data_IF_829582878194
#
_entry.id   IF_829582878194
#
_cell.length_a   1.000
_cell.length_b   1.000
_cell.length_c   1.000
_cell.angle_alpha   90.00
_cell.angle_beta   90.00
_cell.angle_gamma   90.00
#
_symmetry.space_group_name_H-M   'P 1'
#
loop_
_entity.id
_entity.type
_entity.pdbx_description
1 polymer ?
#
# COMPACT_ATOMS: atom_id res chain seq x y z
N UNK A 1 8.59 16.87 -25.57
CA UNK A 1 8.49 16.78 -24.31
C UNK A 1 6.80 16.66 -23.77
N UNK A 2 6.51 15.43 -22.83
CA UNK A 2 5.07 15.16 -22.71
C UNK A 2 4.70 15.75 -21.19
N UNK A 3 3.75 15.60 -21.15
CA UNK A 3 3.14 15.14 -19.37
C UNK A 3 3.46 14.52 -18.65
N UNK A 4 3.63 13.02 -19.42
CA UNK A 4 4.35 11.64 -18.59
C UNK A 4 5.61 12.07 -18.47
N UNK A 5 6.45 12.52 -19.51
CA UNK A 5 8.25 12.84 -19.40
C UNK A 5 7.68 14.21 -18.55
N UNK A 6 7.21 14.75 -18.36
CA UNK A 6 7.24 15.92 -17.46
C UNK A 6 7.68 15.40 -15.78
N UNK A 7 6.50 14.52 -15.60
CA UNK A 7 6.24 13.78 -14.30
C UNK A 7 7.29 12.83 -14.21
N UNK A 8 7.64 11.68 -14.73
CA UNK A 8 8.55 10.98 -15.08
C UNK A 8 10.12 11.85 -14.05
N UNK A 9 10.27 12.50 -14.85
CA UNK A 9 11.70 13.64 -14.81
C UNK A 9 11.38 14.52 -13.53
N UNK A 10 10.23 14.74 -13.06
CA UNK A 10 10.34 15.17 -11.70
C UNK A 10 10.36 14.77 -11.11
N UNK A 11 9.95 12.72 -10.57
CA UNK A 11 9.92 12.14 -9.62
C UNK A 11 11.11 11.22 -9.72
N UNK A 12 11.82 10.90 -10.44
CA UNK A 12 13.06 10.36 -10.76
C UNK A 12 14.16 10.69 -9.93
N UNK A 13 14.69 12.62 -9.64
CA UNK A 13 15.37 12.93 -8.86
C UNK A 13 15.04 12.79 -7.49
N UNK A 14 14.01 12.71 -6.95
CA UNK A 14 13.16 12.30 -5.21
C UNK A 14 14.00 10.94 -4.90
N UNK A 15 14.20 9.72 -5.70
CA UNK A 15 14.89 8.56 -6.08
C UNK A 15 16.36 8.68 -5.69
N UNK A 16 16.71 9.73 -6.57
CA UNK A 16 18.26 9.45 -7.39
C UNK A 16 19.21 10.18 -5.92
N UNK A 17 18.05 11.79 -5.25
CA UNK A 17 18.88 12.44 -4.64
C UNK A 17 19.03 12.12 -3.00
N UNK A 18 17.58 11.28 -2.69
CA UNK A 18 17.56 10.90 -1.76
C UNK A 18 17.53 9.14 -1.49
N UNK A 19 17.27 8.48 -1.98
CA UNK A 19 17.53 7.15 -2.22
C UNK A 19 15.94 6.75 -1.54
N UNK A 20 15.07 7.08 -1.71
CA UNK A 20 13.60 6.70 -1.91
C UNK A 20 13.34 5.50 -2.32
N UNK A 21 13.28 4.24 -1.65
CA UNK A 21 12.78 3.19 -1.84
C UNK A 21 11.75 2.63 -2.40
N UNK A 22 10.97 3.25 -2.69
CA UNK A 22 9.52 3.05 -3.30
C UNK A 22 8.21 4.36 -3.24
N UNK A 23 7.38 3.87 -4.20
CA UNK A 23 6.44 5.18 -4.45
C UNK A 23 4.61 4.12 -3.72
N UNK A 24 3.96 4.68 -3.31
CA UNK A 24 2.63 4.59 -3.32
C UNK A 24 2.11 5.51 -4.70
N UNK A 25 1.49 4.90 -5.30
CA UNK A 25 0.98 6.14 -6.42
C UNK A 25 -0.64 5.52 -6.34
N UNK A 26 -1.09 6.84 -6.69
CA UNK A 26 -2.53 7.11 -6.10
C UNK A 26 -3.58 7.45 -7.06
N UNK A 27 -4.15 6.93 -7.34
CA UNK A 27 -5.49 6.97 -8.57
C UNK A 27 -4.90 6.11 -9.91
N UNK A 28 -3.98 5.18 -9.79
CA UNK A 28 -3.34 4.45 -10.67
C UNK A 28 -4.01 4.30 -12.02
N UNK A 29 -5.45 4.31 -11.93
CA UNK A 29 -6.11 4.14 -13.28
C UNK A 29 -6.90 5.52 -13.99
N UNK A 30 -6.22 6.22 -13.40
CA UNK A 30 -6.54 7.49 -14.50
C UNK A 30 -5.10 7.97 -14.99
N UNK A 31 -4.19 7.26 -15.22
CA UNK A 31 -3.21 7.64 -15.94
C UNK A 31 -2.47 6.43 -16.91
N UNK A 32 -2.12 6.30 -17.97
CA UNK A 32 -1.46 5.03 -19.34
C UNK A 32 -0.56 4.63 -18.29
N UNK A 33 -0.93 3.18 -18.69
CA UNK A 33 -0.19 2.12 -17.86
C UNK A 33 1.64 2.36 -18.32
N UNK A 34 1.82 2.76 -19.71
CA UNK A 34 3.13 2.95 -20.30
C UNK A 34 3.84 4.07 -19.33
N UNK A 35 3.49 5.03 -19.10
CA UNK A 35 3.74 6.14 -17.87
C UNK A 35 4.03 5.54 -16.68
N UNK A 36 3.06 4.71 -16.41
CA UNK A 36 3.35 3.85 -14.77
C UNK A 36 5.14 3.04 -15.28
N UNK A 37 4.93 2.48 -16.34
CA UNK A 37 6.39 1.41 -16.55
C UNK A 37 7.28 2.35 -16.77
N UNK A 38 7.36 3.68 -17.66
CA UNK A 38 9.05 4.85 -17.26
C UNK A 38 8.96 4.76 -16.56
N UNK A 39 8.11 5.08 -15.28
CA UNK A 39 8.22 6.08 -13.94
C UNK A 39 9.38 4.73 -13.11
N UNK A 40 8.67 3.10 -13.32
CA UNK A 40 9.23 2.49 -12.49
C UNK A 40 10.83 2.14 -13.16
N UNK A 41 11.06 2.19 -14.68
CA UNK A 41 12.18 1.94 -14.77
C UNK A 41 12.94 3.08 -14.56
N UNK A 42 12.74 4.34 -15.18
CA UNK A 42 13.59 5.17 -14.37
C UNK A 42 13.98 5.41 -12.79
N UNK A 43 13.09 5.18 -12.24
CA UNK A 43 13.12 5.27 -10.90
C UNK A 43 13.91 4.24 -10.23
N UNK A 44 13.65 2.65 -11.06
CA UNK A 44 14.82 1.72 -10.03
C UNK A 44 16.24 2.34 -10.90
N UNK A 45 16.25 2.84 -11.53
CA UNK A 45 17.86 3.02 -12.46
C UNK A 45 18.16 3.96 -11.37
N UNK A 46 17.23 5.14 -11.14
CA UNK A 46 17.90 6.14 -9.90
C UNK A 46 18.10 5.69 -8.46
N UNK A 47 17.48 4.66 -8.48
CA UNK A 47 17.59 3.76 -6.91
C UNK A 47 19.35 2.99 -7.08
N UNK A 48 19.12 2.37 -7.93
CA UNK A 48 20.87 1.76 -7.96
C UNK A 48 21.99 2.72 -8.20
N UNK A 49 21.69 3.82 -8.61
CA UNK A 49 22.57 4.40 -9.01
C UNK A 49 22.84 5.04 -7.60
N UNK A 50 21.97 5.34 -6.39
CA UNK A 50 22.34 6.29 -5.58
C UNK A 50 22.92 4.86 -4.45
N UNK A 51 22.04 3.82 -4.57
CA UNK A 51 22.27 2.37 -3.53
C UNK A 51 24.21 2.30 -3.50
N UNK A 52 24.48 2.49 -4.93
CA UNK A 52 25.81 2.50 -5.37
C UNK A 52 26.78 3.65 -5.25
N UNK A 53 26.32 5.01 -4.81
CA UNK A 53 27.00 5.97 -4.43
C UNK A 53 27.01 6.17 -2.69
N UNK A 54 25.95 5.33 -2.26
CA UNK A 54 25.85 5.47 -0.69
C UNK A 54 26.11 4.15 -0.33
N UNK A 55 26.91 3.10 0.07
CA UNK A 55 26.86 2.17 0.36
C UNK A 55 26.81 1.77 1.81
N UNK A 56 27.17 3.01 2.77
CA UNK A 56 27.01 3.03 3.95
C UNK A 56 25.12 3.37 4.39
N UNK A 57 24.71 4.21 3.33
CA UNK A 57 23.48 4.17 3.81
C UNK A 57 22.78 3.44 3.40
N UNK A 58 22.71 2.44 2.11
CA UNK A 58 22.17 1.68 1.43
C UNK A 58 21.82 -0.01 2.29
N UNK A 59 20.39 0.28 3.06
CA UNK A 59 20.00 -1.06 3.66
C UNK A 59 19.85 -2.29 3.54
N UNK A 60 19.65 -2.38 2.29
CA UNK A 60 19.69 -3.69 1.25
C UNK A 60 19.89 -3.44 0.16
N UNK A 61 20.35 -4.47 -1.23
CA UNK A 61 20.09 -4.41 -2.34
C UNK A 61 18.86 -4.41 -3.06
N UNK A 62 17.72 -4.64 -2.52
CA UNK A 62 16.17 -4.36 -3.37
C UNK A 62 16.16 -3.51 -4.50
N UNK A 63 15.25 -4.26 -5.44
CA UNK A 63 15.10 -3.25 -6.51
C UNK A 63 14.24 -2.01 -5.98
N UNK A 64 13.82 -1.00 -6.51
CA UNK A 64 12.43 -0.17 -6.21
C UNK A 64 11.12 -0.51 -6.64
N UNK A 65 10.47 -0.36 -5.70
CA UNK A 65 9.02 -0.73 -5.01
C UNK A 65 8.13 0.08 -5.67
N UNK A 66 7.30 -0.05 -6.19
CA UNK A 66 5.71 0.46 -6.76
C UNK A 66 4.58 -0.35 -5.93
N UNK A 67 3.70 0.52 -5.98
CA UNK A 67 2.44 0.05 -4.99
C UNK A 67 1.35 0.68 -5.74
N UNK A 68 0.27 0.40 -6.19
CA UNK A 68 -1.09 1.01 -7.05
C UNK A 68 -1.77 1.07 -6.40
N UNK A 69 -2.83 2.02 -6.26
CA UNK A 69 -3.81 2.52 -5.87
C UNK A 69 -5.22 2.36 -7.42
N UNK A 70 -5.74 1.52 -7.47
CA UNK A 70 -6.96 1.89 -8.50
C UNK A 70 -7.79 1.09 -7.70
N UNK A 71 -8.97 2.19 -7.38
CA UNK A 71 -10.16 1.59 -6.50
C UNK A 71 -11.03 0.46 -6.96
N UNK A 72 -11.51 -0.17 -5.52
CA UNK A 72 -11.91 -1.55 -6.21
C UNK A 72 -11.11 -2.76 -6.39
N UNK A 73 -9.80 -2.54 -6.81
CA UNK A 73 -8.87 -3.41 -6.93
C UNK A 73 -9.13 -4.91 -5.95
N UNK A 74 -8.92 -5.77 -6.26
CA UNK A 74 -8.94 -6.78 -5.38
C UNK A 74 -7.82 -8.01 -5.40
N UNK A 75 -7.64 -9.02 -4.80
CA UNK A 75 -6.91 -10.20 -5.66
C UNK A 75 -7.28 -10.79 -6.75
N UNK A 76 -6.28 -9.91 -7.87
CA UNK A 76 -6.05 -10.44 -9.28
C UNK A 76 -5.14 -9.98 -10.10
N UNK A 77 -4.69 -10.72 -10.41
CA UNK A 77 -3.98 -10.54 -11.63
C UNK A 77 -4.33 -8.94 -12.96
N UNK A 78 -3.43 -8.10 -12.76
CA UNK A 78 -4.13 -7.23 -13.69
C UNK A 78 -2.87 -6.51 -14.72
N UNK A 79 -2.95 -5.70 -15.80
CA UNK A 79 -2.45 -5.18 -16.41
C UNK A 79 -0.97 -4.40 -15.65
N UNK A 80 -1.45 -3.41 -14.56
CA UNK A 80 -1.00 -3.09 -13.72
C UNK A 80 0.49 -3.52 -13.37
N UNK A 81 0.49 -5.14 -12.88
CA UNK A 81 1.45 -5.82 -12.85
C UNK A 81 2.80 -5.73 -13.74
N UNK A 82 2.27 -5.85 -15.05
CA UNK A 82 2.89 -5.87 -16.64
C UNK A 82 3.35 -4.48 -16.18
N UNK A 83 3.09 -3.18 -16.17
CA UNK A 83 3.72 -2.04 -16.22
C UNK A 83 4.06 -1.53 -14.67
N UNK A 84 5.02 -2.38 -14.02
CA UNK A 84 5.86 -1.58 -12.70
C UNK A 84 5.26 -1.89 -11.68
N UNK A 85 4.04 -2.53 -11.65
CA UNK A 85 4.12 -2.36 -10.21
C UNK A 85 4.20 -3.51 -9.30
N UNK A 86 4.60 -3.55 -8.12
CA UNK A 86 5.36 -4.60 -7.67
C UNK A 86 3.79 -5.62 -6.84
N UNK A 87 2.72 -4.13 -6.47
CA UNK A 87 1.94 -4.66 -5.54
C UNK A 87 0.40 -3.65 -5.72
N UNK A 88 -0.80 -4.37 -5.50
CA UNK A 88 -2.04 -3.31 -5.83
C UNK A 88 -2.70 -3.66 -4.40
N UNK A 89 -3.05 -2.09 -4.34
CA UNK A 89 -4.07 -2.29 -2.93
C UNK A 89 -4.95 -3.59 -2.76
N UNK A 90 -5.69 -3.46 -1.95
CA UNK A 90 -6.60 -4.84 -2.00
C UNK A 90 -7.76 -4.03 -1.10
N UNK A 91 -8.51 -3.91 -1.69
CA UNK A 91 -10.13 -3.20 -1.06
C UNK A 91 -10.74 -3.87 -0.81
N UNK A 92 -10.92 -5.39 -1.23
CA UNK A 92 -11.75 -6.48 -0.38
C UNK A 92 -11.22 -6.89 0.85
N UNK A 93 -10.36 -6.73 1.39
CA UNK A 93 -9.94 -7.10 2.35
C UNK A 93 -10.52 -7.05 4.02
N UNK A 94 -10.55 -5.65 4.06
CA UNK A 94 -11.41 -4.94 5.30
C UNK A 94 -12.71 -5.29 5.45
N UNK A 95 -13.39 -5.59 4.67
CA UNK A 95 -15.04 -6.09 4.74
C UNK A 95 -14.90 -7.72 4.89
N UNK A 96 -13.93 -7.84 4.53
CA UNK A 96 -13.36 -9.87 4.26
C UNK A 96 -13.47 -9.84 6.64
N UNK A 97 -12.38 -9.08 7.01
CA UNK A 97 -12.08 -9.27 8.05
C UNK A 97 -12.51 -8.95 8.71
N UNK A 98 -13.81 -7.80 8.15
CA UNK A 98 -15.17 -7.73 9.46
C UNK A 98 -15.92 -8.45 9.76
N UNK A 99 -16.11 -9.01 8.84
CA UNK A 99 -17.16 -10.38 8.60
C UNK A 99 -16.81 -11.54 9.32
N UNK A 100 -15.18 -11.52 9.63
CA UNK A 100 -14.20 -12.98 10.66
C UNK A 100 -13.73 -12.53 11.80
N UNK A 101 -13.86 -11.12 12.05
CA UNK A 101 -13.24 -10.73 13.38
C UNK A 101 -13.44 -11.28 14.82
N UNK A 102 -14.80 -12.25 15.03
CA UNK A 102 -15.15 -12.68 15.78
C UNK A 102 -14.47 -13.95 15.85
N UNK A 103 -14.34 -14.69 14.92
CA UNK A 103 -14.05 -16.29 14.64
C UNK A 103 -13.06 -16.20 13.43
N UNK A 104 -12.00 -15.97 13.49
CA UNK A 104 -10.36 -16.44 12.84
C UNK A 104 -10.76 -17.18 11.80
N UNK A 105 -11.28 -18.52 12.24
CA UNK A 105 -11.42 -19.87 11.29
C UNK A 105 -12.56 -19.41 10.13
N UNK A 106 -13.30 -18.26 10.14
CA UNK A 106 -14.14 -17.61 8.86
C UNK A 106 -13.02 -17.45 7.79
N UNK A 107 -11.54 -17.42 7.81
CA UNK A 107 -10.94 -16.56 6.80
C UNK A 107 -9.94 -17.88 6.20
N UNK A 108 -9.97 -18.54 7.02
CA UNK A 108 -9.45 -20.31 6.45
C UNK A 108 -9.49 -19.77 5.18
N UNK A 109 -10.82 -19.84 4.35
CA UNK A 109 -11.33 -20.22 3.13
C UNK A 109 -10.72 -18.69 2.30
N UNK A 110 -10.57 -17.75 2.68
CA UNK A 110 -10.05 -16.36 2.28
C UNK A 110 -8.70 -16.22 1.88
N UNK A 111 -7.88 -16.42 2.94
CA UNK A 111 -6.46 -16.96 2.92
C UNK A 111 -6.27 -18.08 2.26
N UNK A 112 -6.78 -19.44 2.22
CA UNK A 112 -6.30 -20.12 1.44
C UNK A 112 -6.42 -19.52 -0.42
N UNK A 113 -7.71 -19.01 -0.93
CA UNK A 113 -7.97 -18.42 -1.80
C UNK A 113 -6.70 -17.61 -2.64
N UNK A 114 -6.78 -16.66 -1.65
CA UNK A 114 -5.74 -15.37 -1.62
C UNK A 114 -4.25 -16.35 -1.93
N UNK A 115 -3.70 -16.89 -1.30
CA UNK A 115 -2.35 -17.60 -1.42
C UNK A 115 -2.38 -18.55 -2.60
N UNK A 116 -3.46 -19.35 -3.14
CA UNK A 116 -3.83 -19.95 -4.24
C UNK A 116 -3.78 -18.72 -5.63
N UNK A 117 -4.01 -17.73 -5.31
CA UNK A 117 -4.45 -16.60 -6.41
C UNK A 117 -2.46 -15.83 -6.81
N UNK A 118 -2.10 -15.64 -5.63
CA UNK A 118 -1.05 -14.88 -4.98
C UNK A 118 0.43 -16.03 -6.07
N UNK A 119 -0.06 -15.94 -7.66
CA UNK A 119 1.63 -16.41 -8.28
C UNK A 119 1.73 -15.78 -9.20
N UNK A 120 2.94 -15.16 -8.89
CA UNK A 120 3.97 -14.45 -9.72
C UNK A 120 3.28 -12.81 -9.17
N UNK A 121 2.50 -12.46 -8.48
CA UNK A 121 1.98 -10.89 -7.99
C UNK A 121 1.92 -10.75 -6.49
N UNK A 122 1.43 -9.88 -6.09
CA UNK A 122 1.27 -9.15 -4.56
C UNK A 122 0.02 -8.36 -4.42
N UNK A 123 -0.37 -8.09 -3.60
CA UNK A 123 -1.33 -7.03 -3.31
C UNK A 123 -0.94 -6.81 -1.96
N UNK A 124 -1.27 -5.32 -1.37
CA UNK A 124 -1.01 -4.56 -0.07
C UNK A 124 -2.48 -4.87 0.43
N UNK A 125 -2.55 -5.61 1.33
CA UNK A 125 -4.20 -5.69 2.72
C UNK A 125 -3.64 -4.93 3.48
N UNK A 126 -4.96 -4.20 3.82
CA UNK A 126 -5.37 -3.60 4.93
C UNK A 126 -6.54 -3.53 5.69
N UNK A 127 -6.42 -2.74 7.05
CA UNK A 127 -8.00 -3.01 7.82
C UNK A 127 -8.42 -1.76 8.16
N UNK A 128 -7.32 -0.73 7.87
CA UNK A 128 -8.00 0.83 8.03
C UNK A 128 -7.32 1.75 6.79
N UNK A 129 -8.16 2.52 6.56
CA UNK A 129 -7.00 3.63 5.26
C UNK A 129 -8.06 4.68 5.76
N UNK A 130 -7.33 5.71 4.99
CA UNK A 130 -7.74 7.46 4.55
C UNK A 130 -8.81 7.51 3.87
N UNK A 131 -9.22 6.95 2.85
CA UNK A 131 -10.27 6.79 2.34
C UNK A 131 -11.67 5.68 2.30
N UNK A 132 -11.41 4.69 3.15
CA UNK A 132 -12.55 4.15 3.74
C UNK A 132 -13.27 3.99 5.03
N UNK A 133 -12.35 3.63 5.59
CA UNK A 133 -13.23 3.78 7.57
C UNK A 133 -11.58 3.65 8.27
N UNK A 134 -11.64 3.68 9.41
CA UNK A 134 -10.77 3.34 10.34
C UNK A 134 -11.68 1.59 11.08
N UNK A 135 -10.64 0.78 10.90
CA UNK A 135 -11.28 -0.74 11.69
C UNK A 135 -11.02 -0.59 13.19
N UNK A 136 -11.83 -0.80 13.62
CA UNK A 136 -12.01 -0.49 15.75
C UNK A 136 -12.84 -1.70 15.98
N UNK A 137 -12.71 -3.10 15.29
CA UNK A 137 -13.38 -4.14 16.06
C UNK A 137 -12.58 -5.22 16.26
N UNK A 138 -12.82 -5.86 17.46
CA UNK A 138 -11.94 -7.03 17.54
C UNK A 138 -10.98 -6.92 18.40
N UNK A 139 -9.61 -5.65 18.46
CA UNK A 139 -8.94 -5.04 18.66
C UNK A 139 -7.91 -6.05 18.30
N UNK A 140 -6.68 -6.94 19.10
CA UNK A 140 -5.75 -8.10 18.72
C UNK A 140 -6.12 -9.01 18.11
N UNK A 141 -7.00 -9.38 17.59
CA UNK A 141 -7.68 -10.64 16.42
C UNK A 141 -7.70 -9.70 15.45
N UNK A 142 -7.78 -7.99 15.35
CA UNK A 142 -7.94 -7.54 14.25
C UNK A 142 -6.59 -7.69 13.48
N UNK A 143 -5.29 -7.26 14.70
CA UNK A 143 -3.82 -7.35 13.74
C UNK A 143 -3.72 -8.80 13.41
N UNK A 144 -4.35 -9.99 14.55
CA UNK A 144 -3.63 -11.09 13.93
C UNK A 144 -4.03 -11.30 12.69
N UNK A 145 -5.81 -11.09 12.15
CA UNK A 145 -5.94 -10.92 10.71
C UNK A 145 -5.34 -10.49 9.85
N UNK A 146 -4.60 -9.23 10.17
CA UNK A 146 -3.67 -8.34 9.36
C UNK A 146 -2.79 -8.98 8.74
N UNK A 147 -2.13 -9.64 10.15
CA UNK A 147 -0.75 -10.15 9.71
C UNK A 147 -0.48 -11.09 9.74
N UNK A 148 -1.05 -11.97 9.34
CA UNK A 148 -1.27 -13.40 9.08
C UNK A 148 -1.84 -13.46 7.42
N UNK A 149 -2.49 -12.56 7.20
CA UNK A 149 -2.94 -12.35 5.60
C UNK A 149 -1.89 -12.66 4.65
N UNK A 150 -1.73 -13.32 3.82
CA UNK A 150 -1.09 -13.43 2.78
C UNK A 150 -1.03 -12.38 1.46
N UNK A 151 -0.04 -12.15 1.19
CA UNK A 151 0.67 -11.00 0.94
C UNK A 151 1.14 -9.90 1.16
N UNK A 152 1.44 -9.09 0.81
CA UNK A 152 2.21 -7.66 1.82
C UNK A 152 0.56 -6.94 3.20
N UNK A 153 1.22 -6.13 3.68
CA UNK A 153 -0.04 -5.68 4.83
C UNK A 153 0.87 -4.04 4.77
N UNK A 154 -0.81 -3.48 4.83
CA UNK A 154 -0.41 -1.72 5.26
C UNK A 154 -1.11 -1.85 6.25
N UNK A 155 -0.48 -1.36 7.28
CA UNK A 155 -0.57 -0.81 9.21
C UNK A 155 -1.25 0.78 8.82
N UNK A 156 -2.54 0.69 8.93
CA UNK A 156 -2.84 2.51 9.23
C UNK A 156 -2.13 3.57 10.48
N UNK A 157 -1.46 4.51 9.99
CA UNK A 157 -1.03 5.27 11.39
C UNK A 157 -2.32 4.76 12.85
N UNK A 158 -1.92 4.64 13.88
CA UNK A 158 -2.83 5.02 15.13
C UNK A 158 -3.71 3.66 15.14
N UNK A 159 -3.46 2.56 14.09
CA UNK A 159 -3.70 1.34 14.35
C UNK A 159 -3.52 0.53 15.64
N UNK A 160 -2.41 0.68 15.78
CA UNK A 160 -1.73 0.02 17.22
C UNK A 160 -2.27 0.49 18.16
N UNK A 161 -2.77 1.65 18.09
CA UNK A 161 -2.75 2.52 19.45
C UNK A 161 -4.61 2.82 19.40
N UNK A 162 -5.25 2.16 18.46
CA UNK A 162 -7.01 2.21 18.74
C UNK A 162 -7.08 4.07 18.30
N UNK A 163 -6.41 4.66 17.48
CA UNK A 163 -6.63 6.19 17.35
C UNK A 163 -8.11 6.59 16.74
N UNK A 164 -8.97 7.48 17.66
CA UNK A 164 -10.35 7.63 17.33
C UNK A 164 -10.34 8.43 16.13
N UNK A 165 -11.83 8.38 15.93
CA UNK A 165 -12.54 8.87 14.38
C UNK A 165 -12.47 10.71 14.79
N UNK A 166 -11.70 11.24 13.97
CA UNK A 166 -11.62 12.61 14.43
C UNK A 166 -13.00 13.31 14.00
N UNK A 167 -13.37 14.72 14.16
CA UNK A 167 -14.26 15.73 13.75
C UNK A 167 -14.37 15.79 12.14
N UNK A 168 -15.48 15.12 11.14
CA UNK A 168 -15.85 15.08 10.29
C UNK A 168 -15.63 16.62 9.21
N UNK A 169 -16.49 17.66 9.79
CA UNK A 169 -16.62 18.55 9.36
C UNK A 169 -17.41 18.51 8.14
N UNK A 170 -17.60 19.08 6.75
CA UNK A 170 -18.34 18.69 5.36
C UNK A 170 -17.54 17.79 4.86
N UNK A 171 -16.16 16.90 5.13
CA UNK A 171 -16.25 15.86 4.75
C UNK A 171 -16.34 14.58 5.23
N UNK A 172 -17.45 13.75 5.28
CA UNK A 172 -17.09 12.53 6.47
C UNK A 172 -16.04 11.77 6.16
N UNK A 173 -15.33 11.35 5.26
CA UNK A 173 -14.12 10.54 5.34
C UNK A 173 -12.90 11.10 6.37
N UNK A 174 -12.81 12.68 6.38
CA UNK A 174 -11.84 13.15 7.07
C UNK A 174 -11.52 12.97 8.79
N UNK A 175 -12.22 12.91 9.77
CA UNK A 175 -12.22 11.96 10.83
C UNK A 175 -11.80 10.48 10.21
N UNK A 176 -11.16 10.13 9.47
CA UNK A 176 -9.92 8.83 9.10
C UNK A 176 -8.56 9.57 9.22
N UNK A 177 -8.67 10.69 9.25
CA UNK A 177 -7.18 11.41 8.78
C UNK A 177 -6.57 12.64 10.28
N UNK A 178 -7.73 12.07 11.61
CA UNK A 178 -7.05 12.52 12.54
C UNK A 178 -5.81 12.65 13.27
N UNK A 179 -5.17 13.42 13.97
CA UNK A 179 -4.14 13.57 14.65
C UNK A 179 -3.91 12.27 15.65
N UNK A 180 -2.83 11.87 15.24
CA UNK A 180 -2.08 10.40 15.85
C UNK A 180 -2.42 11.15 17.59
N UNK A 181 -2.80 9.93 18.36
CA UNK A 181 -3.06 10.07 20.23
C UNK A 181 -1.62 9.47 20.38
N UNK A 182 -0.83 9.82 20.19
CA UNK A 182 0.51 10.12 20.82
C UNK A 182 0.36 9.17 22.68
N UNK A 183 -0.75 9.80 23.32
CA UNK A 183 -0.48 9.55 24.54
C UNK A 183 -1.13 8.37 24.60
N UNK A 184 -1.89 7.66 23.97
CA UNK A 184 -1.88 6.05 24.08
C UNK A 184 -1.29 5.08 23.61
N UNK A 185 0.25 5.76 22.93
CA UNK A 185 1.25 4.77 22.30
C UNK A 185 1.86 4.47 23.57
N UNK A 186 2.18 3.41 24.30
CA UNK A 186 2.78 2.92 25.27
C UNK A 186 3.75 1.80 25.16
#
# INVERSE_FOLDING_TARGET
>A
FTPRDYLTHGLSPWVRDYGIDGFRVDTAKHVELPAWQQLKTEASAALREWKKANPDKALDDKPFWMTGEAWGHGVMQSDYYRHGFDAMINFDYQEQAAKAVDCLAQMDTTWQQMAEKLQGFNVLSYLSSHDTRLFREGGDKAAELLLLAPGAVQIFYGDESSRPFGPTGSDPLQGTRSDMNWQDVS
#
